data_IF_977165614422
#
_entry.id   IF_977165614422
#
_cell.length_a   1.000
_cell.length_b   1.000
_cell.length_c   1.000
_cell.angle_alpha   90.00
_cell.angle_beta   90.00
_cell.angle_gamma   90.00
#
_symmetry.space_group_name_H-M   'P 1'
#
loop_
_entity.id
_entity.type
_entity.pdbx_description
1 polymer ?
#
# COMPACT_ATOMS: atom_id res chain seq x y z
N UNK A 1 24.70 -4.36 -1.93
CA UNK A 1 25.42 -5.65 -3.10
C UNK A 1 25.30 -5.39 -4.12
N UNK A 2 26.36 -5.55 -5.11
CA UNK A 2 26.14 -5.44 -6.52
C UNK A 2 24.83 -5.36 -7.42
N UNK A 3 24.63 -4.53 -8.43
CA UNK A 3 23.75 -4.29 -9.15
C UNK A 3 24.03 -5.68 -10.33
N UNK A 4 23.00 -6.58 -10.74
CA UNK A 4 23.55 -7.78 -11.56
C UNK A 4 24.19 -8.94 -10.51
N UNK A 5 24.29 -8.86 -9.52
CA UNK A 5 25.41 -9.53 -8.46
C UNK A 5 25.11 -11.37 -9.21
N UNK A 6 26.50 -12.17 -9.53
CA UNK A 6 26.45 -13.30 -9.81
C UNK A 6 25.92 -13.57 -11.41
N UNK A 7 25.26 -12.56 -11.72
CA UNK A 7 25.51 -12.55 -13.34
C UNK A 7 26.89 -12.40 -14.11
N UNK A 8 26.63 -12.19 -15.59
CA UNK A 8 27.80 -12.06 -16.04
C UNK A 8 28.99 -10.89 -15.74
N UNK A 9 30.20 -10.54 -15.23
CA UNK A 9 30.54 -9.67 -15.00
C UNK A 9 31.05 -8.99 -16.28
N UNK A 10 31.46 -9.12 -17.16
CA UNK A 10 31.79 -8.72 -18.56
C UNK A 10 30.83 -9.01 -19.96
N UNK A 11 30.31 -8.09 -20.68
CA UNK A 11 29.62 -9.10 -22.15
C UNK A 11 30.22 -8.15 -23.46
N UNK A 12 30.92 -8.33 -24.14
CA UNK A 12 32.13 -7.63 -25.87
C UNK A 12 32.24 -6.91 -25.21
N UNK A 13 33.54 -7.63 -23.99
CA UNK A 13 34.52 -6.12 -23.46
C UNK A 13 34.19 -5.63 -22.54
N UNK A 14 32.90 -5.07 -22.40
CA UNK A 14 32.04 -4.06 -21.67
C UNK A 14 31.72 -4.66 -20.13
N UNK A 15 32.08 -3.86 -18.76
CA UNK A 15 31.33 -4.50 -17.48
C UNK A 15 30.14 -4.47 -17.50
N UNK A 16 29.72 -5.34 -16.80
CA UNK A 16 28.14 -5.29 -16.76
C UNK A 16 27.71 -5.85 -15.20
N UNK A 17 28.31 -6.59 -14.36
CA UNK A 17 27.85 -6.47 -13.29
C UNK A 17 28.44 -5.17 -12.45
N UNK A 18 28.18 -4.73 -11.45
CA UNK A 18 27.86 -3.82 -10.39
C UNK A 18 28.14 -2.34 -11.62
N UNK A 19 27.15 -2.43 -12.85
CA UNK A 19 26.92 -0.50 -13.73
C UNK A 19 25.68 -1.19 -13.82
N UNK A 20 25.26 -0.29 -14.69
CA UNK A 20 24.16 -0.01 -15.00
C UNK A 20 23.07 -1.08 -16.33
N UNK A 21 24.44 -1.34 -16.87
CA UNK A 21 24.49 -2.38 -18.21
C UNK A 21 23.62 -3.83 -17.66
N UNK A 22 23.37 -3.83 -16.22
CA UNK A 22 22.83 -5.23 -15.55
C UNK A 22 21.33 -4.98 -14.90
N UNK A 23 20.73 -3.65 -15.70
CA UNK A 23 19.00 -3.10 -15.14
C UNK A 23 18.10 -3.91 -16.29
N UNK A 24 18.65 -4.21 -17.52
CA UNK A 24 17.04 -5.24 -18.09
C UNK A 24 17.98 -6.34 -18.60
N UNK A 25 18.62 -6.73 -19.64
CA UNK A 25 18.63 -7.99 -20.54
C UNK A 25 20.39 -8.06 -20.98
N UNK A 26 21.53 -8.35 -19.54
CA UNK A 26 22.67 -7.99 -20.38
C UNK A 26 22.99 -8.83 -21.38
N UNK A 27 22.31 -10.10 -21.76
CA UNK A 27 22.80 -11.11 -23.08
C UNK A 27 21.34 -10.70 -23.42
N UNK A 28 21.48 -10.00 -24.90
CA UNK A 28 20.61 -9.47 -25.47
C UNK A 28 20.28 -10.55 -26.76
N UNK A 29 21.27 -11.17 -27.14
CA UNK A 29 20.93 -11.33 -28.77
C UNK A 29 21.41 -13.04 -28.22
N UNK A 30 21.17 -13.47 -27.16
CA UNK A 30 21.16 -15.34 -27.32
C UNK A 30 20.77 -16.12 -28.35
N UNK A 31 19.88 -15.69 -29.01
CA UNK A 31 19.12 -16.38 -29.96
C UNK A 31 19.89 -16.33 -31.24
N UNK A 32 20.46 -15.16 -31.56
CA UNK A 32 21.38 -14.84 -33.05
C UNK A 32 22.80 -15.32 -32.59
N UNK A 33 23.54 -15.02 -31.28
CA UNK A 33 24.46 -14.94 -31.29
C UNK A 33 24.83 -16.46 -30.28
N UNK A 34 25.93 -17.15 -30.47
CA UNK A 34 26.66 -17.88 -30.43
C UNK A 34 27.39 -17.66 -28.78
N UNK A 35 28.03 -16.57 -28.99
CA UNK A 35 28.83 -16.64 -27.84
C UNK A 35 27.82 -15.94 -26.65
N UNK A 36 27.39 -15.26 -26.86
CA UNK A 36 25.96 -15.11 -26.04
C UNK A 36 25.22 -16.15 -25.27
N UNK A 37 24.97 -17.28 -26.28
CA UNK A 37 24.17 -18.52 -25.85
C UNK A 37 25.21 -18.90 -24.93
N UNK A 38 26.77 -19.67 -25.22
CA UNK A 38 27.49 -19.86 -24.41
C UNK A 38 27.43 -19.04 -22.70
N UNK A 39 27.73 -17.95 -22.80
CA UNK A 39 27.75 -17.22 -21.77
C UNK A 39 26.46 -17.07 -20.73
N UNK A 40 24.94 -17.37 -21.17
CA UNK A 40 24.15 -17.50 -20.44
C UNK A 40 24.11 -19.21 -19.97
N UNK A 41 24.58 -19.99 -20.67
CA UNK A 41 24.80 -21.48 -20.28
C UNK A 41 25.31 -21.31 -19.37
N UNK A 42 27.17 -20.85 -19.26
CA UNK A 42 27.98 -20.60 -17.97
C UNK A 42 27.60 -20.20 -16.83
N UNK A 43 26.38 -19.08 -17.33
CA UNK A 43 25.83 -18.21 -15.95
C UNK A 43 24.80 -18.80 -15.40
N UNK A 44 24.03 -19.99 -16.62
CA UNK A 44 22.89 -20.89 -15.70
C UNK A 44 23.34 -22.11 -15.08
N UNK A 45 24.60 -22.47 -15.32
CA UNK A 45 25.21 -23.34 -14.75
C UNK A 45 26.31 -23.18 -13.72
N UNK A 46 26.56 -22.24 -13.32
CA UNK A 46 27.07 -21.49 -12.22
C UNK A 46 26.44 -21.72 -10.69
N UNK A 47 24.98 -21.84 -11.32
CA UNK A 47 24.21 -21.73 -9.58
C UNK A 47 24.24 -23.42 -9.71
N UNK A 48 24.67 -24.63 -10.44
CA UNK A 48 24.83 -25.88 -10.06
C UNK A 48 23.12 -26.19 -9.75
N UNK A 49 22.26 -26.02 -11.21
CA UNK A 49 21.24 -26.31 -10.78
C UNK A 49 20.62 -27.89 -10.49
N UNK A 50 21.96 -28.86 -11.05
CA UNK A 50 22.24 -30.44 -10.43
C UNK A 50 22.03 -31.01 -9.02
N UNK A 51 22.74 -29.66 -8.37
CA UNK A 51 22.60 -30.00 -6.80
C UNK A 51 21.39 -29.08 -5.98
N UNK A 52 20.42 -28.52 -6.96
CA UNK A 52 19.24 -27.78 -6.31
C UNK A 52 18.05 -28.16 -6.76
N UNK A 53 18.00 -29.35 -7.88
CA UNK A 53 17.06 -29.83 -8.33
C UNK A 53 16.78 -31.48 -8.66
N UNK A 54 15.82 -32.28 -8.55
CA UNK A 54 16.04 -33.32 -8.35
C UNK A 54 15.93 -34.03 -10.18
N UNK A 55 15.48 -35.28 -10.18
CA UNK A 55 15.38 -35.79 -11.80
C UNK A 55 13.97 -35.54 -12.48
N UNK A 56 13.04 -35.09 -11.29
CA UNK A 56 11.66 -34.70 -11.60
C UNK A 56 11.39 -33.33 -11.81
N UNK A 57 12.09 -32.47 -11.62
CA UNK A 57 12.51 -31.11 -11.86
C UNK A 57 12.16 -30.51 -10.50
N UNK A 58 12.11 -30.98 -9.33
CA UNK A 58 11.37 -30.76 -8.21
C UNK A 58 12.67 -29.88 -7.36
N UNK A 59 12.25 -28.39 -6.28
CA UNK A 59 13.90 -28.24 -5.52
C UNK A 59 13.97 -29.14 -4.64
N UNK A 60 15.27 -29.65 -4.41
CA UNK A 60 15.84 -30.37 -3.11
C UNK A 60 15.02 -29.90 -1.87
N UNK A 61 15.15 -30.92 -0.86
CA UNK A 61 14.67 -30.24 0.61
C UNK A 61 15.44 -29.57 1.05
N UNK A 62 16.85 -29.37 0.85
CA UNK A 62 17.76 -28.38 1.51
C UNK A 62 17.42 -27.24 1.27
N UNK A 63 17.39 -26.91 -0.01
CA UNK A 63 16.41 -25.62 -0.58
C UNK A 63 15.62 -24.97 -0.30
N UNK A 64 14.75 -25.81 0.40
CA UNK A 64 13.37 -25.68 1.26
C UNK A 64 13.00 -24.83 2.45
N UNK A 65 14.51 -25.46 3.48
CA UNK A 65 14.78 -25.85 4.70
C UNK A 65 14.14 -24.66 5.34
N UNK A 66 14.57 -23.56 4.75
CA UNK A 66 14.67 -22.27 5.55
C UNK A 66 12.94 -21.50 4.96
N UNK A 67 12.00 -22.44 4.03
CA UNK A 67 10.72 -21.66 3.60
C UNK A 67 9.88 -22.00 4.92
N UNK A 68 8.89 -21.08 5.27
CA UNK A 68 8.10 -21.12 6.43
C UNK A 68 6.87 -22.01 6.19
N UNK A 69 5.81 -22.25 6.58
CA UNK A 69 4.88 -22.99 6.30
C UNK A 69 3.71 -22.10 6.31
N UNK A 70 3.03 -22.67 5.56
CA UNK A 70 1.20 -22.43 5.65
C UNK A 70 1.21 -20.58 5.43
N UNK A 71 0.50 -19.91 6.55
CA UNK A 71 -0.01 -18.45 6.11
C UNK A 71 1.22 -17.58 6.59
N UNK A 72 2.80 -18.29 6.96
CA UNK A 72 4.20 -17.32 7.07
C UNK A 72 4.69 -17.19 6.01
N UNK A 73 4.48 -17.78 5.26
CA UNK A 73 4.74 -17.58 3.58
C UNK A 73 4.30 -16.52 2.90
N UNK A 74 5.34 -15.68 1.95
CA UNK A 74 5.26 -14.27 1.77
C UNK A 74 4.20 -14.20 0.82
N UNK A 75 4.03 -15.38 0.38
CA UNK A 75 2.86 -15.73 -0.67
C UNK A 75 1.32 -15.69 -0.64
N UNK A 76 1.62 -16.41 1.06
CA UNK A 76 0.05 -17.09 1.84
C UNK A 76 0.14 -16.24 2.69
N UNK A 77 0.98 -15.02 2.98
CA UNK A 77 -0.22 -14.45 4.39
C UNK A 77 -1.18 -13.54 3.90
N UNK A 78 -2.13 -13.84 4.71
CA UNK A 78 -3.25 -13.16 4.51
C UNK A 78 -3.47 -11.33 4.96
N UNK A 79 -2.43 -11.01 4.70
CA UNK A 79 -1.70 -9.39 4.72
C UNK A 79 -1.92 -9.11 3.26
N UNK A 80 -1.15 -10.15 2.71
CA UNK A 80 -1.33 -9.79 0.87
C UNK A 80 -2.50 -9.64 0.13
N UNK A 81 -3.60 -10.42 0.64
CA UNK A 81 -4.90 -10.96 0.35
C UNK A 81 -5.56 -9.57 1.06
N UNK A 82 -5.87 -9.00 1.52
CA UNK A 82 -6.49 -8.47 2.46
C UNK A 82 -7.82 -8.27 2.66
N UNK A 83 -8.65 -8.81 1.57
CA UNK A 83 -9.81 -9.07 1.38
C UNK A 83 -9.95 -10.12 2.13
N UNK A 84 -9.66 -10.71 2.64
CA UNK A 84 -9.47 -12.22 3.54
C UNK A 84 -9.77 -11.30 4.87
N UNK A 85 -9.34 -10.04 5.22
CA UNK A 85 -9.58 -10.07 6.27
C UNK A 85 -10.74 -8.41 6.81
N UNK A 86 -10.86 -8.26 5.23
CA UNK A 86 -12.10 -7.50 5.20
C UNK A 86 -13.54 -7.38 5.95
N UNK A 87 -13.86 -6.27 6.91
CA UNK A 87 -14.81 -6.48 7.77
C UNK A 87 -16.01 -5.33 7.41
N UNK A 88 -17.46 -5.47 7.32
CA UNK A 88 -18.65 -4.56 6.85
C UNK A 88 -18.00 -3.27 7.88
N UNK A 89 -18.28 -2.10 8.06
CA UNK A 89 -17.91 -0.86 8.25
C UNK A 89 -19.59 -1.11 9.43
N UNK A 90 -19.14 -0.96 10.74
CA UNK A 90 -20.38 -0.34 11.48
C UNK A 90 -21.23 1.11 11.28
N UNK A 91 -21.81 1.57 10.00
CA UNK A 91 -22.28 2.72 9.37
C UNK A 91 -23.70 2.73 9.86
N UNK A 92 -23.85 3.89 10.78
CA UNK A 92 -25.25 3.98 11.22
C UNK A 92 -26.23 4.79 10.33
N UNK A 93 -27.37 4.40 10.60
CA UNK A 93 -28.44 4.50 9.87
C UNK A 93 -28.42 6.26 9.53
N UNK A 94 -28.54 6.67 8.07
CA UNK A 94 -27.66 7.75 7.09
C UNK A 94 -28.79 9.54 7.62
N UNK A 95 -30.05 8.69 7.97
CA UNK A 95 -30.66 9.70 8.56
C UNK A 95 -30.78 10.37 9.43
N UNK A 96 -30.22 9.91 10.23
CA UNK A 96 -29.10 10.68 11.62
C UNK A 96 -28.52 11.76 11.34
N UNK A 97 -27.92 12.28 10.01
CA UNK A 97 -26.81 12.90 9.45
C UNK A 97 -27.81 13.59 8.30
N UNK A 98 -29.39 13.63 7.76
CA UNK A 98 -29.94 14.32 7.32
C UNK A 98 -29.87 15.97 7.42
N UNK A 99 -29.58 16.39 6.42
CA UNK A 99 -30.02 17.97 6.53
C UNK A 99 -31.30 18.47 6.46
N UNK A 100 -32.28 18.74 7.20
CA UNK A 100 -33.52 19.25 7.14
C UNK A 100 -33.26 20.31 6.08
N UNK A 101 -33.83 19.90 4.54
CA UNK A 101 -34.52 21.25 3.47
C UNK A 101 -35.89 21.46 3.33
N UNK A 102 -36.16 22.28 3.74
CA UNK A 102 -37.94 22.88 3.47
C UNK A 102 -37.83 23.27 2.06
N UNK A 103 -37.18 24.15 1.90
CA UNK A 103 -37.10 24.88 0.16
C UNK A 103 -36.09 25.26 -0.60
N UNK A 104 -35.88 24.80 -1.54
CA UNK A 104 -34.21 24.50 -2.41
C UNK A 104 -33.36 25.76 -2.15
N UNK A 105 -32.20 26.05 -1.67
CA UNK A 105 -31.75 27.26 -0.82
C UNK A 105 -32.03 28.21 -0.03
N UNK A 106 -33.00 27.58 0.80
CA UNK A 106 -33.32 28.76 1.96
C UNK A 106 -32.23 28.67 2.95
N UNK A 107 -31.34 27.36 3.11
CA UNK A 107 -30.15 27.08 4.45
C UNK A 107 -29.10 26.97 4.14
N UNK A 108 -28.12 27.51 4.71
CA UNK A 108 -26.97 27.20 4.18
C UNK A 108 -26.01 26.34 5.42
N UNK A 109 -25.69 25.37 4.77
CA UNK A 109 -24.46 24.13 5.57
C UNK A 109 -23.03 23.97 5.23
N UNK A 110 -21.98 23.03 5.55
CA UNK A 110 -21.53 22.51 5.69
C UNK A 110 -21.39 21.33 5.48
N UNK A 111 -21.19 20.87 4.14
CA UNK A 111 -21.24 19.27 3.75
C UNK A 111 -20.19 18.63 4.45
N UNK A 112 -19.46 18.98 4.52
CA UNK A 112 -17.96 18.22 5.08
C UNK A 112 -17.99 18.21 6.32
N UNK A 113 -19.02 19.01 7.77
CA UNK A 113 -18.84 18.65 8.87
C UNK A 113 -19.82 17.97 9.14
N UNK A 114 -20.85 17.84 8.35
CA UNK A 114 -22.15 16.59 8.42
C UNK A 114 -21.36 15.52 7.70
N UNK A 115 -19.86 14.99 7.42
CA UNK A 115 -19.38 14.12 7.03
C UNK A 115 -18.96 13.72 8.15
N UNK A 116 -18.10 14.80 8.43
CA UNK A 116 -17.68 14.80 9.69
C UNK A 116 -17.92 13.94 11.02
N UNK A 117 -19.11 14.62 11.60
CA UNK A 117 -19.83 13.50 12.45
C UNK A 117 -20.07 12.25 12.00
N UNK A 118 -20.65 12.04 10.85
CA UNK A 118 -20.74 10.07 10.39
C UNK A 118 -19.11 9.80 10.80
N UNK A 119 -18.22 10.41 10.59
CA UNK A 119 -17.00 9.95 10.26
C UNK A 119 -16.46 9.57 11.96
N UNK A 120 -17.06 10.53 12.74
CA UNK A 120 -16.34 10.28 14.12
C UNK A 120 -17.25 8.69 14.84
N UNK A 121 -18.87 8.94 14.23
CA UNK A 121 -19.46 8.04 14.78
C UNK A 121 -18.79 6.42 14.19
N UNK A 122 -18.79 6.66 12.93
CA UNK A 122 -17.68 4.99 12.09
C UNK A 122 -16.84 4.68 13.41
N UNK A 123 -15.93 5.52 13.71
CA UNK A 123 -14.43 6.02 14.03
C UNK A 123 -14.92 5.22 15.51
N UNK A 124 -16.00 5.82 16.35
CA UNK A 124 -15.93 5.41 17.56
C UNK A 124 -16.90 3.87 17.49
N UNK A 125 -17.51 3.86 16.37
CA UNK A 125 -17.94 2.16 16.60
C UNK A 125 -17.27 1.00 16.02
N UNK A 126 -15.95 1.52 16.05
CA UNK A 126 -14.86 0.87 15.86
C UNK A 126 -13.77 1.08 16.62
N UNK A 127 -13.62 1.86 17.76
CA UNK A 127 -12.96 1.93 18.59
C UNK A 127 -12.01 0.04 19.43
N UNK A 128 -12.75 -0.54 19.21
CA UNK A 128 -12.06 -1.80 19.60
C UNK A 128 -11.57 -2.65 17.87
N UNK A 129 -12.27 -2.77 17.11
CA UNK A 129 -11.53 -2.97 16.05
C UNK A 129 -10.76 -1.91 15.00
N UNK A 130 -10.25 -1.10 15.90
CA UNK A 130 -9.25 0.26 14.93
C UNK A 130 -9.14 0.01 13.30
N UNK A 131 -10.71 -0.69 13.11
CA UNK A 131 -10.04 -0.65 11.31
C UNK A 131 -10.82 0.45 10.75
N UNK A 132 -10.88 1.37 10.85
CA UNK A 132 -10.92 2.82 10.44
C UNK A 132 -9.77 3.75 11.03
N UNK A 133 -9.42 4.46 9.60
CA UNK A 133 -8.34 5.37 10.01
C UNK A 133 -9.35 6.53 9.06
N UNK A 134 -8.79 8.21 9.90
CA UNK A 134 -8.45 9.07 8.75
C UNK A 134 -7.38 9.54 8.40
N UNK A 135 -7.04 10.00 6.94
CA UNK A 135 -5.72 10.38 6.92
C UNK A 135 -5.80 11.97 6.38
N UNK A 136 -4.71 12.54 6.46
CA UNK A 136 -4.86 14.17 5.59
C UNK A 136 -3.57 15.13 6.06
N UNK A 137 -2.99 15.92 5.04
CA UNK A 137 -1.58 15.96 5.13
C UNK A 137 -1.93 17.88 5.72
N UNK A 138 -2.41 17.90 6.92
CA UNK A 138 -2.52 18.72 7.90
C UNK A 138 -3.95 19.45 7.32
N UNK A 139 -4.63 18.87 7.17
CA UNK A 139 -5.86 19.96 6.47
C UNK A 139 -6.92 19.07 6.92
N UNK A 140 -7.48 17.96 7.96
CA UNK A 140 -8.41 17.66 8.58
C UNK A 140 -9.50 18.41 9.21
N UNK A 141 -8.48 19.19 9.99
CA UNK A 141 -9.94 20.62 10.78
C UNK A 141 -10.23 21.47 9.59
N UNK A 142 -9.15 21.79 8.87
CA UNK A 142 -9.52 22.66 7.44
C UNK A 142 -10.36 22.48 6.40
N UNK A 143 -10.80 21.44 6.58
CA UNK A 143 -11.61 20.39 5.09
C UNK A 143 -13.11 20.32 6.51
N UNK A 144 -13.37 20.78 7.56
CA UNK A 144 -14.67 20.71 8.86
C UNK A 144 -14.32 19.19 9.08
N UNK A 145 -13.45 17.98 9.08
CA UNK A 145 -13.80 16.86 9.54
C UNK A 145 -13.45 16.78 11.19
N UNK A 146 -13.10 17.73 11.67
CA UNK A 146 -12.31 17.57 12.83
C UNK A 146 -13.31 16.75 14.18
N UNK A 147 -14.26 16.81 13.89
CA UNK A 147 -14.83 16.04 14.89
C UNK A 147 -14.96 14.61 15.46
N UNK A 148 -14.16 14.40 14.14
CA UNK A 148 -13.18 12.69 14.31
C UNK A 148 -12.49 12.70 15.64
N UNK A 149 -12.10 14.14 16.24
CA UNK A 149 -10.95 14.37 17.45
C UNK A 149 -12.02 13.81 18.50
N UNK A 150 -13.23 13.89 18.55
CA UNK A 150 -13.95 13.13 19.53
C UNK A 150 -13.65 11.72 20.02
N UNK A 151 -13.50 11.16 18.61
CA UNK A 151 -13.77 9.80 18.86
C UNK A 151 -12.25 9.01 18.93
N UNK A 152 -11.28 10.06 18.19
CA UNK A 152 -9.43 9.30 18.52
C UNK A 152 -8.82 10.77 18.65
N UNK A 153 -7.79 11.20 19.00
CA UNK A 153 -6.71 11.90 18.81
C UNK A 153 -5.98 11.57 17.14
N UNK A 154 -5.11 12.58 17.25
CA UNK A 154 -4.21 13.03 15.94
C UNK A 154 -3.09 11.91 16.41
N UNK A 155 -2.49 11.19 15.11
CA UNK A 155 -1.22 10.17 15.70
C UNK A 155 -0.01 10.63 15.74
N UNK A 156 0.76 10.59 16.85
CA UNK A 156 2.19 11.43 17.12
C UNK A 156 2.99 11.18 18.36
N UNK A 157 4.33 10.67 17.71
CA UNK A 157 4.85 9.96 18.30
C UNK A 157 6.03 10.81 18.72
N UNK A 158 6.30 11.85 18.49
CA UNK A 158 7.56 12.63 19.08
C UNK A 158 7.13 13.72 20.04
N UNK A 159 8.07 14.69 20.58
CA UNK A 159 7.55 15.46 21.82
C UNK A 159 6.45 16.08 21.56
N UNK A 160 5.13 16.42 22.96
CA UNK A 160 4.30 17.21 22.49
C UNK A 160 4.61 18.80 23.58
N UNK A 161 3.81 19.94 23.22
CA UNK A 161 3.98 21.41 24.23
C UNK A 161 2.85 21.44 24.78
N UNK A 162 2.52 22.31 25.60
CA UNK A 162 1.72 22.80 26.27
C UNK A 162 0.37 23.39 25.33
N UNK A 163 0.43 23.63 23.80
CA UNK A 163 -0.07 23.87 23.35
C UNK A 163 -0.50 23.26 22.47
N UNK A 164 -0.15 21.48 22.31
CA UNK A 164 -0.65 21.03 21.52
C UNK A 164 -1.94 20.55 20.97
N UNK A 165 -2.73 20.52 20.77
CA UNK A 165 -4.42 19.91 20.84
C UNK A 165 -4.36 18.27 20.06
N UNK A 166 -5.67 17.78 20.67
CA UNK A 166 -5.86 16.58 20.13
C UNK A 166 -4.70 15.20 19.98
N UNK A 167 -3.51 15.58 20.39
CA UNK A 167 -2.83 14.71 19.86
C UNK A 167 -2.88 13.19 20.62
N UNK A 168 -2.64 11.87 20.24
CA UNK A 168 -2.60 10.52 21.24
C UNK A 168 -1.43 9.96 20.39
N UNK A 169 -0.94 9.40 20.87
CA UNK A 169 0.05 8.34 20.97
C UNK A 169 -0.62 7.19 19.97
N UNK A 170 -1.40 6.86 20.07
CA UNK A 170 -2.04 5.65 19.97
C UNK A 170 -3.34 6.21 18.44
N UNK A 171 -3.60 7.56 18.13
CA UNK A 171 -4.41 8.15 17.56
C UNK A 171 -4.69 7.34 16.03
N UNK A 172 -5.84 7.56 15.82
CA UNK A 172 -6.76 7.28 14.04
C UNK A 172 -6.70 8.04 13.27
N UNK A 173 -6.64 9.35 13.44
CA UNK A 173 -6.54 10.21 12.28
C UNK A 173 -5.00 10.16 12.57
N UNK A 174 -4.24 10.56 11.12
CA UNK A 174 -3.10 10.74 10.92
C UNK A 174 -2.94 11.36 10.11
N UNK A 175 -1.54 12.57 10.01
CA UNK A 175 -1.63 13.60 9.24
C UNK A 175 0.20 13.89 9.69
N UNK A 176 0.31 14.44 8.58
CA UNK A 176 1.62 14.92 7.95
C UNK A 176 1.83 15.46 6.74
N UNK A 177 2.49 16.62 6.39
CA UNK A 177 2.13 17.94 5.29
C UNK A 177 2.81 17.19 4.22
N UNK A 178 2.33 16.04 3.55
CA UNK A 178 3.02 15.31 2.43
C UNK A 178 1.36 14.44 1.71
N UNK A 179 0.72 14.18 0.86
CA UNK A 179 0.05 13.69 0.38
C UNK A 179 0.34 12.61 -0.33
N UNK A 180 1.40 12.44 -1.17
CA UNK A 180 2.36 11.65 -1.26
C UNK A 180 2.40 10.25 -0.12
N UNK A 181 2.38 10.68 1.40
CA UNK A 181 2.55 9.72 2.29
C UNK A 181 1.48 9.48 2.82
N UNK A 182 0.40 10.71 2.85
CA UNK A 182 -1.06 10.04 3.10
C UNK A 182 -2.24 9.08 2.51
N UNK A 183 -1.41 9.65 0.70
CA UNK A 183 -1.89 7.89 -0.07
C UNK A 183 -1.48 7.16 0.34
N UNK A 184 -0.11 7.21 0.30
CA UNK A 184 0.40 5.59 0.52
C UNK A 184 0.03 5.11 1.41
N UNK A 185 -0.02 5.75 2.63
CA UNK A 185 -0.59 5.21 4.17
C UNK A 185 -1.86 4.40 4.14
N UNK A 186 -3.03 4.92 2.62
CA UNK A 186 -4.29 4.40 3.06
C UNK A 186 -3.94 3.43 1.63
N UNK A 187 -3.23 3.43 1.03
CA UNK A 187 -3.19 2.37 0.40
C UNK A 187 -2.85 1.43 0.71
N UNK A 188 -1.92 1.10 1.39
CA UNK A 188 -1.19 -0.16 2.00
C UNK A 188 -2.07 -0.40 3.28
N UNK A 189 -2.96 0.87 3.85
CA UNK A 189 -3.57 0.30 4.46
C UNK A 189 -5.14 -0.51 4.38
N UNK A 190 -6.12 -0.08 3.26
CA UNK A 190 -6.70 -0.92 2.51
C UNK A 190 -6.38 -1.98 1.75
N UNK A 191 -4.90 -2.51 1.30
CA UNK A 191 -4.62 -3.21 0.75
C UNK A 191 -4.63 -4.73 1.66
N UNK A 192 -4.20 -3.79 2.75
CA UNK A 192 -4.17 -4.97 3.98
C UNK A 192 -5.80 -5.14 4.73
N UNK A 193 -6.81 -4.59 4.18
CA UNK A 193 -7.78 -5.58 5.14
C UNK A 193 -8.76 -4.39 5.51
N UNK A 194 -8.59 -3.16 5.49
CA UNK A 194 -9.52 -2.05 6.40
C UNK A 194 -9.91 -1.10 6.17
N UNK A 195 -10.25 0.20 6.36
CA UNK A 195 -10.90 1.19 5.62
C UNK A 195 -10.84 2.49 5.93
N UNK A 196 -10.29 3.20 5.13
CA UNK A 196 -10.13 5.09 5.78
C UNK A 196 -10.61 5.90 4.23
N UNK A 197 -10.56 7.01 4.91
CA UNK A 197 -10.28 8.14 3.74
C UNK A 197 -9.60 9.01 4.12
N UNK A 198 -9.18 9.50 2.50
CA UNK A 198 -7.96 10.43 2.68
C UNK A 198 -8.41 12.07 2.19
N UNK A 199 -8.76 13.02 3.12
CA UNK A 199 -9.13 14.50 2.51
C UNK A 199 -7.86 15.47 2.30
N UNK A 200 -8.26 15.84 1.11
CA UNK A 200 -6.95 16.65 0.89
C UNK A 200 -7.80 18.38 -0.14
N UNK A 201 -6.82 19.31 -0.59
CA UNK A 201 -7.29 20.57 -0.91
C UNK A 201 -7.39 20.14 -2.12
N UNK A 202 -8.33 20.47 -2.92
CA UNK A 202 -8.75 20.06 -4.11
C UNK A 202 -7.52 20.66 -5.39
N UNK A 203 -6.69 21.63 -5.15
CA UNK A 203 -5.71 21.94 -6.11
C UNK A 203 -4.44 21.20 -5.81
N UNK A 204 -4.41 20.63 -4.15
CA UNK A 204 -3.06 19.94 -4.42
C UNK A 204 -3.07 18.22 -4.57
N UNK A 205 -4.73 17.87 -4.58
CA UNK A 205 -5.13 16.60 -5.11
C UNK A 205 -3.77 15.55 -6.11
N UNK A 206 -3.95 16.83 -7.49
CA UNK A 206 -2.94 16.53 -8.14
C UNK A 206 -1.54 16.16 -8.30
N UNK A 207 -1.07 15.89 -6.51
CA UNK A 207 0.55 15.81 -6.13
C UNK A 207 0.25 13.86 -6.29
N UNK A 208 -0.76 13.36 -6.05
CA UNK A 208 -0.88 12.49 -5.87
C UNK A 208 -1.14 11.41 -7.62
N UNK A 209 -1.77 11.86 -8.33
CA UNK A 209 -2.82 11.60 -9.84
C UNK A 209 -1.82 10.44 -10.65
N UNK A 210 -0.50 10.13 -9.84
CA UNK A 210 0.40 9.14 -10.80
C UNK A 210 -0.06 8.25 -9.67
N UNK A 211 -0.13 7.99 -8.24
CA UNK A 211 -0.12 7.18 -7.13
C UNK A 211 -1.81 6.69 -7.42
N UNK A 212 -2.91 7.21 -7.49
CA UNK A 212 -4.36 6.99 -7.85
C UNK A 212 -3.74 6.34 -9.16
N UNK A 213 -3.37 6.69 -10.25
CA UNK A 213 -3.64 5.94 -11.86
C UNK A 213 -2.91 4.51 -11.37
N UNK A 214 -1.88 4.11 -10.39
CA UNK A 214 -1.02 3.04 -10.41
C UNK A 214 -2.43 2.28 -9.30
N UNK A 215 -2.79 2.89 -8.27
CA UNK A 215 -4.12 2.17 -7.66
C UNK A 215 -5.20 1.38 -8.40
N UNK A 216 -5.42 2.41 -9.70
CA UNK A 216 -6.74 2.08 -10.15
C UNK A 216 -6.38 0.60 -11.53
N UNK A 217 -4.98 0.84 -11.59
CA UNK A 217 -4.10 -0.15 -12.43
C UNK A 217 -4.16 -1.76 -12.03
N UNK A 218 -3.85 -1.29 -10.38
CA UNK A 218 -3.70 -2.64 -9.76
C UNK A 218 -5.20 -3.20 -9.29
N UNK A 219 -6.14 -1.95 -9.09
CA UNK A 219 -7.49 -2.80 -9.16
C UNK A 219 -8.16 -3.17 -10.45
N UNK A 220 -7.85 -2.80 -11.51
CA UNK A 220 -8.26 -3.20 -12.67
C UNK A 220 -7.99 -5.04 -12.88
N UNK A 221 -6.52 -5.07 -12.86
CA UNK A 221 -5.98 -6.12 -13.03
C UNK A 221 -6.83 -7.33 -11.90
N UNK A 222 -6.42 -6.89 -10.34
CA UNK A 222 -7.06 -7.73 -9.18
C UNK A 222 -8.65 -8.54 -9.54
N UNK A 223 -9.19 -7.18 -10.08
CA UNK A 223 -11.11 -7.70 -10.58
C UNK A 223 -11.22 -8.80 -11.27
N UNK A 224 -9.40 -9.46 -12.06
CA UNK A 224 -9.89 -10.56 -13.20
C UNK A 224 -9.31 -11.63 -12.15
N UNK A 225 -8.78 -11.33 -10.77
CA UNK A 225 -8.15 -12.76 -10.38
C UNK A 225 -9.05 -13.00 -9.15
N UNK A 226 -10.11 -14.02 -9.69
CA UNK A 226 -10.78 -14.62 -8.44
C UNK A 226 -10.02 -15.06 -7.00
N UNK A 227 -8.98 -15.75 -7.02
CA UNK A 227 -8.18 -15.93 -5.62
C UNK A 227 -8.27 -14.76 -4.80
N UNK A 228 -8.22 -13.52 -5.11
CA UNK A 228 -7.93 -12.44 -4.75
C UNK A 228 -9.11 -11.63 -4.12
N UNK A 229 -9.51 -11.86 -2.90
CA UNK A 229 -10.85 -11.38 -2.27
C UNK A 229 -10.97 -9.73 -2.43
#
# INVERSE_FOLDING_TARGET
TPKGWTGPAEVDGLPVENTWRAHQVPLSAVRTNPEHLAQLERWLRSYRPEELFDDAGAPRPAVLAAIPEGPRRLGATPYANGGLLLRELPVPPLEKYAVPVEEPGASMHEPTRVLGDLLRDVMDATADRRDFRLVGPDETASNRLQAVYAASGKAWQERTLPVDEDLDRHGRVMEILSEHTCQGWLEGYLLTGRHGLFSCYEAFVHIVDSMVNQHIKWLRVTRRLPWRA
#
